data_IF_321283567194
#
_entry.id   IF_321283567194
#
_cell.length_a   1.000
_cell.length_b   1.000
_cell.length_c   1.000
_cell.angle_alpha   90.00
_cell.angle_beta   90.00
_cell.angle_gamma   90.00
#
_symmetry.space_group_name_H-M   'P 1'
#
loop_
_entity.id
_entity.type
_entity.pdbx_description
1 polymer ?
#
# COMPACT_ATOMS: atom_id res chain seq x y z
N UNK A 1 -23.52 0.18 -13.90
CA UNK A 1 -24.35 0.43 -12.87
C UNK A 1 -24.51 0.17 -11.63
N UNK A 2 -23.72 0.85 -11.15
CA UNK A 2 -23.02 0.53 -9.37
C UNK A 2 -24.20 0.04 -8.16
N UNK A 3 -23.87 -1.27 -7.94
CA UNK A 3 -24.78 -1.66 -6.76
C UNK A 3 -25.61 -0.93 -5.46
N UNK A 4 -26.31 -1.04 -5.03
CA UNK A 4 -27.05 -0.17 -4.09
C UNK A 4 -26.47 -0.38 -3.03
N UNK A 5 -25.21 -1.54 -2.14
CA UNK A 5 -24.82 -1.42 -1.31
C UNK A 5 -23.65 -0.93 -1.70
N UNK A 6 -22.86 -0.48 -2.49
CA UNK A 6 -21.51 0.21 -3.23
C UNK A 6 -22.29 1.72 -3.12
N UNK A 7 -23.38 2.38 -2.65
CA UNK A 7 -23.67 3.37 -2.18
C UNK A 7 -23.68 3.63 -1.32
N UNK A 8 -24.12 2.70 -0.45
CA UNK A 8 -24.08 3.24 0.98
C UNK A 8 -22.73 3.37 1.38
N UNK A 9 -21.57 2.47 1.57
CA UNK A 9 -20.11 2.50 1.70
C UNK A 9 -19.78 4.40 1.16
N UNK A 10 -20.11 4.37 0.07
CA UNK A 10 -19.42 5.91 -0.49
C UNK A 10 -20.41 6.84 0.56
N UNK A 11 -21.42 7.05 0.94
CA UNK A 11 -21.95 8.14 2.03
C UNK A 11 -21.84 7.74 3.15
N UNK A 12 -21.05 6.57 4.07
CA UNK A 12 -20.68 6.39 5.24
C UNK A 12 -19.02 6.67 4.98
N UNK A 13 -18.25 6.59 3.82
CA UNK A 13 -16.68 7.07 3.68
C UNK A 13 -16.61 8.63 3.78
N UNK A 14 -17.75 9.66 3.21
CA UNK A 14 -18.22 10.95 3.18
C UNK A 14 -18.33 11.30 4.20
N UNK A 15 -19.26 10.31 5.36
CA UNK A 15 -19.41 11.49 6.32
C UNK A 15 -18.36 11.02 7.35
N UNK A 16 -17.40 10.01 7.12
CA UNK A 16 -15.75 9.89 8.20
C UNK A 16 -15.19 10.29 7.63
N UNK A 17 -14.65 10.58 6.39
CA UNK A 17 -13.78 11.77 5.60
C UNK A 17 -14.41 13.60 6.22
N UNK A 18 -15.52 13.60 6.67
CA UNK A 18 -15.94 15.03 7.59
C UNK A 18 -15.86 15.05 9.06
N UNK A 19 -16.28 13.65 9.55
CA UNK A 19 -16.20 13.38 11.22
C UNK A 19 -14.32 13.27 11.48
N UNK A 20 -13.76 12.57 10.91
CA UNK A 20 -12.79 11.64 11.50
C UNK A 20 -11.26 12.89 11.02
N UNK A 21 -11.87 14.09 10.04
CA UNK A 21 -11.15 15.26 9.84
C UNK A 21 -10.39 15.74 11.26
N UNK A 22 -11.48 15.59 12.19
CA UNK A 22 -11.11 16.18 13.58
C UNK A 22 -10.14 15.43 14.64
N UNK A 23 -10.15 14.56 14.05
CA UNK A 23 -9.60 13.45 15.39
C UNK A 23 -8.78 12.10 14.17
N UNK A 24 -7.47 12.88 12.84
CA UNK A 24 -6.72 11.66 12.67
C UNK A 24 -5.75 10.82 13.31
N UNK A 25 -5.38 11.49 14.46
CA UNK A 25 -4.62 10.74 15.30
C UNK A 25 -4.83 9.26 15.87
N UNK A 26 -6.37 9.64 16.37
CA UNK A 26 -6.79 8.50 17.28
C UNK A 26 -7.05 7.35 15.88
N UNK A 27 -7.66 7.67 15.11
CA UNK A 27 -8.00 6.82 13.66
C UNK A 27 -6.80 6.07 13.12
N UNK A 28 -5.15 6.85 13.11
CA UNK A 28 -3.84 6.42 12.71
C UNK A 28 -3.30 5.60 13.79
N UNK A 29 -3.69 5.67 15.21
CA UNK A 29 -3.30 4.99 16.39
C UNK A 29 -3.97 3.22 16.62
N UNK A 30 -5.67 3.54 16.18
CA UNK A 30 -6.80 2.59 15.62
C UNK A 30 -6.09 2.14 14.72
N UNK A 31 -5.92 2.13 13.75
CA UNK A 31 -5.70 1.39 12.43
C UNK A 31 -4.55 0.60 12.90
N UNK A 32 -3.09 1.23 13.30
CA UNK A 32 -1.89 0.20 13.66
C UNK A 32 -2.42 -0.43 14.76
N UNK A 33 -3.16 -0.44 15.57
CA UNK A 33 -3.96 -1.75 16.60
C UNK A 33 -4.35 -2.73 15.69
N UNK A 34 -5.14 -2.25 14.39
CA UNK A 34 -6.01 -3.25 13.62
C UNK A 34 -4.72 -3.99 13.32
N UNK A 35 -4.04 -3.91 12.65
CA UNK A 35 -3.00 -4.51 11.76
C UNK A 35 -2.24 -5.20 12.35
N UNK A 36 -1.71 -5.09 13.71
CA UNK A 36 -1.21 -5.68 14.85
C UNK A 36 -1.91 -6.88 15.48
N UNK A 37 -3.39 -6.73 15.58
CA UNK A 37 -4.55 -7.94 15.50
C UNK A 37 -4.53 -8.61 14.60
N UNK A 38 -4.40 -8.10 13.55
CA UNK A 38 -4.12 -9.58 12.51
C UNK A 38 -2.90 -10.13 12.86
N UNK A 39 -1.87 -9.44 12.60
CA UNK A 39 -0.40 -10.24 13.07
C UNK A 39 -0.63 -11.42 14.42
N UNK A 40 -1.25 -10.95 15.30
CA UNK A 40 -1.35 -11.95 16.74
C UNK A 40 -2.40 -13.00 16.31
N UNK A 41 -3.73 -12.52 15.54
CA UNK A 41 -4.55 -13.40 15.48
C UNK A 41 -4.24 -15.25 14.26
N UNK A 42 -3.34 -14.18 13.12
CA UNK A 42 -2.15 -15.07 12.22
C UNK A 42 -1.32 -15.92 13.04
N UNK A 43 -0.63 -15.22 14.06
CA UNK A 43 0.35 -16.01 14.78
C UNK A 43 -0.19 -16.94 15.44
N UNK A 44 -1.55 -17.12 16.22
CA UNK A 44 -2.17 -17.92 17.08
C UNK A 44 -2.47 -18.99 16.47
N UNK A 45 -3.37 -19.06 14.71
CA UNK A 45 -3.72 -19.93 14.22
C UNK A 45 -2.47 -20.97 13.56
N UNK A 46 -1.46 -20.07 13.05
CA UNK A 46 -0.09 -21.16 13.40
C UNK A 46 0.34 -21.64 14.24
N UNK A 47 0.79 -20.95 15.36
CA UNK A 47 1.23 -21.74 16.95
C UNK A 47 -0.17 -23.11 16.71
N UNK A 48 -1.55 -22.54 16.79
CA UNK A 48 -2.54 -23.96 17.13
C UNK A 48 -2.01 -24.92 16.20
N UNK A 49 -2.20 -24.97 14.48
CA UNK A 49 -1.70 -25.66 13.70
C UNK A 49 -0.48 -26.33 13.82
N UNK A 50 0.68 -25.63 14.44
CA UNK A 50 2.10 -26.36 14.47
C UNK A 50 1.78 -27.32 15.76
N UNK A 51 1.30 -26.84 16.67
CA UNK A 51 1.35 -28.08 17.62
C UNK A 51 0.15 -29.36 17.71
N UNK A 52 -0.97 -29.10 16.42
CA UNK A 52 -1.68 -30.06 15.84
C UNK A 52 -1.18 -30.61 14.81
N UNK A 53 0.21 -30.48 14.24
CA UNK A 53 0.48 -31.11 13.79
C UNK A 53 0.48 -31.47 11.78
N UNK A 54 -0.42 -30.34 11.81
CA UNK A 54 -1.18 -30.03 10.63
C UNK A 54 -0.45 -28.95 9.93
N UNK A 55 0.57 -28.09 10.00
CA UNK A 55 1.49 -27.26 9.17
C UNK A 55 2.63 -28.25 8.51
N UNK A 56 2.07 -28.18 6.80
CA UNK A 56 3.33 -28.59 5.66
C UNK A 56 4.50 -27.72 5.93
N UNK A 57 5.64 -28.13 5.79
CA UNK A 57 7.17 -27.47 5.59
C UNK A 57 7.01 -26.58 4.73
N UNK A 58 6.68 -25.10 5.40
CA UNK A 58 6.61 -23.90 3.72
C UNK A 58 8.02 -23.92 3.23
N UNK A 59 7.49 -23.61 1.81
CA UNK A 59 8.60 -23.77 0.78
C UNK A 59 9.78 -22.03 1.07
N UNK A 60 10.46 -21.90 1.49
CA UNK A 60 11.56 -20.91 2.02
C UNK A 60 12.27 -20.52 0.54
N UNK A 61 11.95 -21.73 -0.52
CA UNK A 61 12.28 -21.18 -1.86
C UNK A 61 11.57 -21.17 -2.86
N UNK A 62 11.44 -20.05 -4.14
CA UNK A 62 10.29 -19.93 -5.10
C UNK A 62 10.70 -21.30 -5.70
N UNK A 63 9.80 -21.20 -6.81
CA UNK A 63 9.87 -22.81 -7.36
C UNK A 63 10.26 -21.72 -8.87
N UNK A 64 11.55 -22.27 -9.61
CA UNK A 64 11.60 -21.56 -10.61
C UNK A 64 11.38 -22.68 -11.81
N UNK A 65 10.71 -22.71 -12.19
CA UNK A 65 10.84 -23.99 -13.28
C UNK A 65 10.63 -23.66 -14.50
N UNK A 66 10.53 -22.15 -14.75
CA UNK A 66 10.90 -21.67 -16.39
C UNK A 66 11.17 -20.49 -15.91
N UNK A 67 11.72 -19.67 -17.29
CA UNK A 67 12.36 -18.35 -17.40
C UNK A 67 11.32 -17.21 -17.33
N UNK A 68 10.02 -18.09 -17.34
CA UNK A 68 9.07 -16.80 -16.54
C UNK A 68 8.59 -17.02 -15.24
N UNK A 69 8.75 -18.15 -14.80
CA UNK A 69 9.14 -17.50 -13.25
C UNK A 69 9.96 -16.98 -12.61
N UNK A 70 10.94 -16.74 -13.68
CA UNK A 70 12.18 -15.78 -12.85
C UNK A 70 11.75 -14.46 -12.96
N UNK A 71 11.21 -13.86 -13.95
CA UNK A 71 10.48 -12.67 -14.71
C UNK A 71 9.66 -12.45 -13.28
N UNK A 72 8.58 -13.09 -12.76
CA UNK A 72 7.57 -13.17 -11.89
C UNK A 72 8.30 -12.34 -10.50
N UNK A 73 9.53 -12.96 -10.57
CA UNK A 73 10.25 -11.89 -9.07
C UNK A 73 10.48 -11.09 -9.15
N UNK A 74 10.76 -10.58 -10.36
CA UNK A 74 10.88 -8.73 -10.32
C UNK A 74 9.70 -7.83 -10.90
N UNK A 75 8.36 -8.80 -10.48
CA UNK A 75 7.33 -8.08 -10.45
C UNK A 75 6.97 -7.79 -9.30
N UNK A 76 7.60 -8.55 -8.00
CA UNK A 76 7.40 -8.34 -6.27
C UNK A 76 8.28 -6.66 -5.98
N UNK A 77 9.02 -6.64 -7.00
CA UNK A 77 9.62 -5.12 -6.70
C UNK A 77 8.72 -3.86 -6.70
N UNK A 78 8.28 -3.87 -7.25
CA UNK A 78 7.25 -2.21 -7.98
C UNK A 78 6.35 -2.32 -6.65
N UNK A 79 5.62 -3.54 -6.28
CA UNK A 79 4.89 -3.95 -5.19
C UNK A 79 5.10 -3.46 -3.79
N UNK A 80 6.69 -3.97 -3.51
CA UNK A 80 7.45 -3.50 -2.52
C UNK A 80 7.46 -2.10 -2.17
N UNK A 81 8.06 -1.30 -3.61
CA UNK A 81 8.29 0.13 -3.49
C UNK A 81 6.94 0.79 -3.34
N UNK A 82 5.91 0.14 -3.69
CA UNK A 82 4.54 0.73 -2.69
C UNK A 82 4.16 0.46 -1.78
N UNK A 83 4.37 -0.73 -1.16
CA UNK A 83 4.32 -0.66 0.11
C UNK A 83 5.07 0.81 0.99
N UNK A 84 6.37 0.76 0.65
CA UNK A 84 7.16 1.70 1.32
C UNK A 84 6.96 3.18 0.99
N UNK A 85 5.98 3.54 0.48
CA UNK A 85 5.85 4.96 -0.17
C UNK A 85 4.88 6.01 0.55
N UNK A 86 5.73 6.64 1.38
CA UNK A 86 5.28 7.34 2.54
C UNK A 86 5.44 9.26 2.02
N UNK A 87 5.93 9.17 1.21
CA UNK A 87 6.88 10.66 1.17
C UNK A 87 5.95 11.81 0.53
N UNK A 88 4.75 11.55 0.22
CA UNK A 88 3.25 12.82 -0.06
C UNK A 88 2.84 13.41 1.42
N UNK A 89 3.49 12.25 2.31
CA UNK A 89 2.98 12.99 3.94
C UNK A 89 3.94 13.44 4.58
N UNK A 90 5.46 13.55 4.37
CA UNK A 90 6.24 14.04 5.29
C UNK A 90 6.17 15.54 5.29
N UNK A 91 5.98 16.04 4.08
CA UNK A 91 5.90 17.69 4.23
C UNK A 91 4.90 18.40 5.19
N UNK A 92 3.77 17.63 4.95
CA UNK A 92 2.31 17.77 5.76
C UNK A 92 2.36 17.96 7.40
N UNK A 93 2.90 16.37 7.87
CA UNK A 93 3.68 16.08 8.98
C UNK A 93 4.32 16.60 9.60
N UNK A 94 5.77 17.32 9.23
CA UNK A 94 6.52 18.48 9.20
C UNK A 94 6.26 19.89 9.64
N UNK A 95 5.31 20.36 8.46
CA UNK A 95 4.78 21.74 9.09
C UNK A 95 3.90 21.57 10.44
N UNK A 96 3.10 19.96 10.64
CA UNK A 96 2.65 19.96 11.89
C UNK A 96 3.67 19.67 13.48
N UNK A 97 4.57 19.69 12.95
CA UNK A 97 5.36 19.08 14.12
C UNK A 97 5.76 20.34 15.14
N UNK A 98 5.52 20.38 16.45
CA UNK A 98 6.01 21.55 17.01
C UNK A 98 7.98 21.51 17.29
N UNK A 99 8.17 20.54 16.99
CA UNK A 99 9.82 20.62 16.60
C UNK A 99 10.24 19.60 15.02
N UNK A 100 10.28 20.07 14.10
CA UNK A 100 11.11 19.63 12.66
C UNK A 100 12.20 18.77 13.23
N UNK A 101 12.98 19.17 14.10
CA UNK A 101 14.15 18.18 14.06
C UNK A 101 14.11 16.63 14.22
N UNK A 102 12.98 16.21 15.12
CA UNK A 102 13.02 14.87 14.84
C UNK A 102 11.98 14.20 13.73
N UNK A 103 11.71 14.29 12.76
CA UNK A 103 11.24 13.89 11.42
C UNK A 103 12.04 12.53 11.19
N UNK A 104 13.37 12.92 11.09
CA UNK A 104 14.17 11.83 11.32
C UNK A 104 13.95 10.27 11.62
N UNK A 105 13.62 10.69 13.27
CA UNK A 105 13.55 10.13 14.19
C UNK A 105 12.37 9.29 13.71
N UNK A 106 10.99 10.04 13.75
CA UNK A 106 9.35 9.80 13.77
C UNK A 106 9.84 8.75 11.99
N UNK A 107 10.51 9.43 11.54
CA UNK A 107 10.83 8.55 9.91
C UNK A 107 10.88 6.93 10.22
N UNK A 108 11.99 7.06 10.99
CA UNK A 108 13.03 5.71 11.25
C UNK A 108 12.38 5.08 12.16
N UNK A 109 11.72 5.50 13.00
CA UNK A 109 10.49 4.29 14.44
C UNK A 109 9.31 4.13 13.38
N UNK A 110 8.59 5.02 12.35
CA UNK A 110 7.48 4.66 11.50
C UNK A 110 7.61 3.72 10.55
N UNK A 111 8.77 3.76 9.79
CA UNK A 111 9.50 2.47 8.80
C UNK A 111 10.10 0.94 9.85
N UNK A 112 10.42 1.27 10.93
CA UNK A 112 11.04 0.03 11.71
C UNK A 112 9.52 -1.03 11.77
N UNK A 113 8.67 0.02 12.56
CA UNK A 113 7.49 -0.50 12.87
C UNK A 113 6.66 -1.14 11.84
N UNK A 114 6.99 -0.42 10.65
CA UNK A 114 6.02 -0.96 9.12
C UNK A 114 6.79 -2.20 8.79
N UNK A 115 7.97 -2.11 8.54
CA UNK A 115 9.06 -3.56 8.65
C UNK A 115 8.35 -4.54 9.35
N UNK A 116 8.58 -4.44 10.81
CA UNK A 116 7.92 -5.50 11.24
C UNK A 116 6.86 -5.76 11.33
N UNK A 117 5.85 -5.10 10.93
CA UNK A 117 4.31 -5.59 10.88
C UNK A 117 4.59 -6.53 9.58
N UNK A 118 5.53 -5.73 8.23
CA UNK A 118 5.37 -6.40 6.49
C UNK A 118 5.92 -7.60 6.98
N UNK A 119 7.08 -8.25 7.71
CA UNK A 119 7.64 -8.98 7.60
C UNK A 119 7.25 -9.71 8.48
N UNK A 120 6.16 -9.75 9.72
CA UNK A 120 5.70 -10.67 10.39
C UNK A 120 4.26 -11.22 9.87
N UNK A 121 3.85 -10.51 9.38
CA UNK A 121 2.31 -10.96 8.24
C UNK A 121 2.99 -11.96 7.29
N UNK A 122 4.10 -11.60 6.33
CA UNK A 122 4.45 -11.98 5.43
C UNK A 122 4.59 -13.67 6.26
N UNK A 123 5.70 -13.89 7.13
CA UNK A 123 6.36 -14.99 7.50
C UNK A 123 4.84 -15.74 8.01
N UNK A 124 3.92 -15.42 8.75
CA UNK A 124 3.34 -16.22 8.96
C UNK A 124 1.93 -16.20 8.07
N UNK A 125 1.51 -15.32 7.43
CA UNK A 125 0.85 -16.16 6.11
C UNK A 125 1.16 -16.93 5.46
N UNK A 126 2.45 -16.90 5.14
CA UNK A 126 3.28 -18.21 4.41
C UNK A 126 3.22 -19.45 4.88
N UNK A 127 3.54 -19.54 6.29
CA UNK A 127 3.55 -20.24 7.21
C UNK A 127 2.41 -20.77 7.23
N UNK A 128 0.82 -20.10 7.34
CA UNK A 128 -0.25 -20.85 7.44
C UNK A 128 -0.64 -21.27 5.89
N UNK A 129 -0.32 -20.76 5.47
CA UNK A 129 -1.39 -20.97 3.44
C UNK A 129 -0.22 -21.68 2.66
N UNK A 130 1.16 -21.43 2.90
CA UNK A 130 1.88 -22.34 2.07
C UNK A 130 2.16 -22.07 0.48
N UNK A 131 1.94 -23.15 -0.31
CA UNK A 131 1.82 -23.01 -1.51
C UNK A 131 0.62 -22.37 -1.75
N UNK A 132 -0.11 -22.29 -1.00
CA UNK A 132 -2.58 -21.94 -1.77
C UNK A 132 -2.25 -20.41 -1.32
N UNK A 133 -1.30 -19.56 -0.63
CA UNK A 133 -1.12 -18.17 -0.49
C UNK A 133 -1.39 -17.30 -1.77
N UNK A 134 -2.56 -16.70 -1.69
CA UNK A 134 -3.36 -15.56 -2.93
C UNK A 134 -2.62 -14.72 -3.12
N UNK A 135 -2.89 -13.69 -4.03
CA UNK A 135 -2.12 -12.58 -4.45
C UNK A 135 -3.02 -11.55 -2.88
N UNK A 136 -4.39 -11.71 -3.19
CA UNK A 136 -5.03 -11.25 -1.51
C UNK A 136 -4.96 -11.94 -0.42
N UNK A 137 -3.85 -12.32 -0.05
CA UNK A 137 -3.64 -12.64 1.52
C UNK A 137 -5.06 -13.14 2.58
N UNK A 138 -5.88 -11.54 2.58
CA UNK A 138 -6.96 -11.71 3.16
C UNK A 138 -8.19 -12.84 2.47
N UNK A 139 -8.01 -13.65 1.04
CA UNK A 139 -9.34 -13.91 0.03
C UNK A 139 -9.10 -15.64 1.27
N UNK A 140 -7.71 -15.47 2.01
CA UNK A 140 -7.39 -17.12 1.87
C UNK A 140 -8.16 -16.78 3.62
N UNK A 141 -8.67 -15.71 4.04
CA UNK A 141 -9.26 -15.95 5.02
C UNK A 141 -11.29 -16.51 4.54
N UNK A 142 -11.60 -16.55 3.71
CA UNK A 142 -13.27 -16.55 3.26
C UNK A 142 -12.95 -18.47 3.13
N UNK A 143 -11.71 -18.96 3.30
CA UNK A 143 -12.00 -20.50 3.88
C UNK A 143 -11.91 -21.39 4.89
N UNK A 144 -12.11 -22.76 5.50
CA UNK A 144 -11.76 -23.49 6.68
C UNK A 144 -10.08 -23.08 7.02
N UNK A 145 -10.13 -22.70 7.78
CA UNK A 145 -8.51 -22.96 8.04
C UNK A 145 -8.53 -24.63 9.14
N UNK A 146 -9.29 -24.96 9.66
CA UNK A 146 -9.04 -26.43 9.68
C UNK A 146 -8.62 -26.80 10.99
N UNK A 147 -8.98 -25.61 11.82
CA UNK A 147 -8.50 -25.34 13.49
C UNK A 147 -10.05 -25.23 13.85
N UNK A 148 -10.29 -25.83 15.22
CA UNK A 148 -11.86 -25.60 16.02
C UNK A 148 -11.72 -24.01 15.89
N UNK A 149 -13.41 -23.10 15.63
CA UNK A 149 -13.54 -21.46 16.06
C UNK A 149 -13.06 -21.47 14.56
N UNK A 150 -12.76 -22.10 13.45
CA UNK A 150 -12.09 -21.36 12.35
C UNK A 150 -13.49 -20.34 11.37
N UNK A 151 -14.50 -20.36 11.33
CA UNK A 151 -15.00 -19.41 10.83
C UNK A 151 -15.56 -18.03 11.91
N UNK A 152 -15.37 -18.22 13.42
CA UNK A 152 -15.22 -17.05 14.04
C UNK A 152 -14.16 -16.19 13.49
N UNK A 153 -12.85 -17.05 13.73
CA UNK A 153 -11.49 -16.19 13.59
C UNK A 153 -11.32 -15.65 11.99
N UNK A 154 -11.90 -16.61 11.03
CA UNK A 154 -12.19 -15.97 10.01
C UNK A 154 -13.24 -14.60 9.92
N UNK A 155 -14.31 -14.39 10.57
CA UNK A 155 -15.07 -13.00 10.32
C UNK A 155 -14.47 -12.56 11.93
N UNK A 156 -13.66 -12.70 12.37
CA UNK A 156 -13.33 -11.53 13.15
C UNK A 156 -11.72 -10.54 12.61
N UNK A 157 -10.93 -11.83 11.75
CA UNK A 157 -10.09 -10.98 10.53
C UNK A 157 -10.56 -10.02 9.58
N UNK A 158 -11.84 -10.78 9.18
CA UNK A 158 -12.60 -10.17 8.06
C UNK A 158 -13.15 -8.40 8.43
N UNK A 159 -13.62 -8.77 9.88
CA UNK A 159 -14.13 -7.40 10.43
C UNK A 159 -13.12 -6.36 10.66
N UNK A 160 -11.99 -7.08 11.67
CA UNK A 160 -10.78 -6.73 11.23
C UNK A 160 -10.12 -5.80 10.62
N UNK A 161 -9.94 -6.18 9.65
CA UNK A 161 -8.95 -5.71 8.25
C UNK A 161 -10.02 -4.98 7.56
N UNK A 162 -11.83 -5.23 7.52
CA UNK A 162 -12.47 -4.23 6.89
C UNK A 162 -12.63 -2.70 7.47
N UNK A 163 -12.91 -2.97 8.69
CA UNK A 163 -12.44 -1.58 10.06
C UNK A 163 -11.17 -1.09 9.85
N UNK A 164 -10.18 -1.65 9.45
CA UNK A 164 -8.66 -1.32 9.54
C UNK A 164 -8.45 -0.04 8.22
N UNK A 165 -9.34 -1.02 6.94
CA UNK A 165 -9.07 0.14 5.60
C UNK A 165 -10.51 1.20 5.64
N UNK A 166 -11.31 0.64 6.61
CA UNK A 166 -11.98 2.02 6.62
C UNK A 166 -11.60 3.11 7.39
N UNK A 167 -10.82 2.96 8.21
CA UNK A 167 -10.07 4.13 9.14
C UNK A 167 -8.53 4.41 8.36
N UNK A 168 -8.14 3.80 7.46
CA UNK A 168 -7.19 3.95 6.52
C UNK A 168 -7.62 4.98 5.52
N UNK A 169 -8.40 4.73 5.11
CA UNK A 169 -9.14 5.10 3.66
C UNK A 169 -9.14 7.08 3.80
N UNK A 170 -9.80 7.44 4.80
CA UNK A 170 -10.20 8.78 5.04
C UNK A 170 -8.99 9.70 4.87
N UNK A 171 -7.49 9.25 5.67
CA UNK A 171 -6.13 9.52 5.87
C UNK A 171 -5.53 9.90 4.78
N UNK A 172 -5.81 8.81 3.46
CA UNK A 172 -5.01 8.98 2.44
C UNK A 172 -5.45 9.84 1.49
N UNK A 173 -7.24 9.69 1.60
CA UNK A 173 -8.12 10.25 0.74
C UNK A 173 -7.89 12.02 1.30
N UNK A 174 -7.71 12.27 2.36
CA UNK A 174 -7.37 13.47 3.05
C UNK A 174 -5.96 14.03 2.25
N UNK A 175 -4.86 13.88 2.17
CA UNK A 175 -4.10 14.19 1.59
C UNK A 175 -3.93 13.98 0.18
N UNK A 176 -4.91 12.57 -0.46
CA UNK A 176 -5.19 13.04 -2.18
C UNK A 176 -5.65 14.38 -2.29
N UNK A 177 -6.61 14.62 -1.67
CA UNK A 177 -7.53 15.93 -1.65
C UNK A 177 -6.74 17.44 -1.51
N UNK A 178 -5.98 16.97 -0.40
CA UNK A 178 -5.10 18.64 -0.22
C UNK A 178 -4.26 18.57 -1.67
N UNK A 179 -3.54 17.84 -2.16
CA UNK A 179 -2.63 17.57 -3.38
C UNK A 179 -3.23 18.06 -4.67
N UNK A 180 -4.62 17.54 -4.82
CA UNK A 180 -5.40 18.10 -6.12
C UNK A 180 -6.14 19.16 -5.73
N UNK A 181 -6.23 19.52 -4.72
CA UNK A 181 -6.95 21.76 -4.43
C UNK A 181 -5.97 22.08 -4.92
N UNK A 182 -4.48 21.95 -4.07
CA UNK A 182 -3.30 22.79 -4.18
C UNK A 182 -2.75 22.83 -5.88
N UNK A 183 -2.63 21.76 -6.65
CA UNK A 183 -2.92 21.99 -7.84
C UNK A 183 -3.85 22.62 -8.71
N UNK A 184 -4.92 22.31 -8.71
CA UNK A 184 -6.67 22.58 -9.49
C UNK A 184 -6.54 24.52 -9.14
N UNK A 185 -5.98 24.69 -7.56
CA UNK A 185 -6.88 25.73 -6.93
C UNK A 185 -5.45 26.62 -5.73
N UNK A 186 -4.35 26.70 -6.77
CA UNK A 186 -3.14 27.26 -6.06
C UNK A 186 -3.45 28.37 -4.93
N UNK A 187 -4.36 29.38 -5.66
CA UNK A 187 -4.14 30.54 -5.38
C UNK A 187 -5.90 30.93 -4.20
N UNK A 188 -6.14 30.28 -3.88
CA UNK A 188 -7.36 30.13 -3.38
C UNK A 188 -7.66 29.48 -1.49
N UNK A 189 -8.55 30.73 -0.92
CA UNK A 189 -7.92 30.14 0.27
C UNK A 189 -8.52 28.54 0.52
N UNK A 190 -8.16 28.33 1.74
CA UNK A 190 -7.74 26.83 2.56
C UNK A 190 -9.27 25.67 2.11
N UNK A 191 -8.94 24.83 1.55
CA UNK A 191 -10.43 24.04 1.61
C UNK A 191 -10.85 23.58 3.05
N UNK A 192 -10.41 23.86 3.77
CA UNK A 192 -11.15 23.72 4.77
C UNK A 192 -12.52 25.07 5.31
N UNK A 193 -12.11 26.10 4.59
CA UNK A 193 -12.75 27.05 4.44
C UNK A 193 -14.29 27.22 3.46
N UNK A 194 -14.07 26.42 2.50
CA UNK A 194 -14.65 26.43 0.99
C UNK A 194 -15.70 25.58 1.30
N UNK A 195 -16.66 25.15 1.58
CA UNK A 195 -17.82 24.30 1.40
C UNK A 195 -18.12 23.45 0.04
N UNK A 196 -18.29 24.50 -0.41
CA UNK A 196 -18.58 23.62 -1.98
C UNK A 196 -17.45 23.49 -2.54
N UNK A 197 -16.25 23.68 -2.71
CA UNK A 197 -15.39 23.60 -3.05
C UNK A 197 -14.62 21.87 -2.77
N UNK A 198 -14.87 21.94 -1.35
CA UNK A 198 -14.48 20.45 -0.42
C UNK A 198 -15.81 19.51 -1.23
N UNK A 199 -16.89 19.45 -1.35
CA UNK A 199 -17.86 19.15 -1.66
C UNK A 199 -17.63 18.43 -3.26
N UNK A 200 -16.68 19.63 -3.60
CA UNK A 200 -17.40 19.33 -5.30
C UNK A 200 -15.78 18.24 -6.01
N UNK A 201 -14.80 18.85 -5.48
CA UNK A 201 -13.46 18.06 -5.54
C UNK A 201 -13.92 16.50 -4.77
N UNK A 202 -14.31 16.10 -3.58
CA UNK A 202 -14.38 15.08 -2.72
C UNK A 202 -15.26 14.19 -3.68
N UNK A 203 -16.37 15.08 -4.07
CA UNK A 203 -16.90 13.50 -5.15
C UNK A 203 -16.69 14.09 -6.45
N UNK A 204 -15.95 14.66 -6.80
CA UNK A 204 -14.98 13.99 -8.13
C UNK A 204 -13.88 12.96 -8.30
N UNK A 205 -13.27 12.88 -7.26
CA UNK A 205 -12.04 12.07 -6.48
C UNK A 205 -12.62 10.90 -6.19
N UNK A 206 -13.99 10.89 -5.47
CA UNK A 206 -14.39 9.82 -5.27
C UNK A 206 -15.49 8.64 -5.98
N UNK A 207 -15.31 9.46 -7.35
CA UNK A 207 -16.24 9.30 -8.55
C UNK A 207 -15.38 8.45 -9.15
N UNK A 208 -14.00 9.39 -9.16
CA UNK A 208 -12.89 8.63 -10.13
C UNK A 208 -12.39 7.06 -9.59
N UNK A 209 -12.26 7.68 -8.34
CA UNK A 209 -11.38 6.12 -7.59
C UNK A 209 -12.33 5.03 -7.63
N UNK A 210 -13.52 5.29 -8.10
CA UNK A 210 -14.75 4.03 -7.90
C UNK A 210 -14.91 3.89 -9.71
N UNK A 211 -14.73 4.55 -10.50
CA UNK A 211 -14.39 3.67 -11.72
C UNK A 211 -13.78 3.25 -11.45
N UNK A 212 -12.27 3.50 -11.54
CA UNK A 212 -10.70 3.05 -11.77
C UNK A 212 -10.79 1.41 -10.52
N UNK A 213 -11.52 1.78 -9.77
CA UNK A 213 -11.64 0.02 -8.96
C UNK A 213 -12.56 -0.81 -9.50
N UNK A 214 -13.31 -0.54 -10.56
CA UNK A 214 -14.74 -1.05 -10.93
C UNK A 214 -13.89 -1.97 -12.27
N UNK A 215 -12.53 -0.97 -12.78
CA UNK A 215 -11.72 -1.10 -14.49
C UNK A 215 -10.68 -2.43 -14.03
N UNK A 216 -10.50 -2.63 -12.18
CA UNK A 216 -9.10 -3.26 -11.65
C UNK A 216 -9.35 -4.68 -11.84
N UNK A 217 -9.14 -5.64 -12.43
CA UNK A 217 -9.12 -7.00 -11.43
C UNK A 217 -8.72 -7.55 -10.27
N UNK A 218 -7.30 -7.37 -10.35
CA UNK A 218 -6.62 -7.70 -8.93
C UNK A 218 -5.93 -6.27 -8.56
N UNK A 219 -6.09 -6.31 -7.33
CA UNK A 219 -5.07 -5.63 -5.98
C UNK A 219 -3.77 -5.24 -6.65
N UNK A 220 -2.99 -6.87 -6.85
CA UNK A 220 -1.80 -7.23 -7.14
C UNK A 220 -1.37 -6.02 -8.09
N UNK A 221 -2.13 -5.96 -9.81
CA UNK A 221 -1.66 -5.52 -10.63
C UNK A 221 -1.37 -3.64 -10.39
N UNK A 222 -2.66 -3.34 -9.55
CA UNK A 222 -2.72 -2.34 -9.46
C UNK A 222 -1.52 -1.52 -8.55
N UNK A 223 -0.70 -2.35 -7.82
CA UNK A 223 0.71 -2.18 -6.64
C UNK A 223 1.30 -2.15 -7.57
N UNK A 224 1.60 -3.25 -8.43
CA UNK A 224 2.57 -3.53 -9.67
C UNK A 224 2.87 -1.99 -10.54
N UNK A 225 1.88 -1.84 -10.91
CA UNK A 225 2.08 -0.38 -12.09
C UNK A 225 1.87 0.73 -11.24
N UNK A 226 1.37 0.48 -9.93
CA UNK A 226 1.48 2.33 -9.04
C UNK A 226 3.13 1.66 -8.81
N UNK A 227 3.91 1.35 -8.72
CA UNK A 227 4.72 1.05 -8.16
C UNK A 227 6.17 1.27 -8.89
N UNK A 228 5.88 0.84 -10.19
CA UNK A 228 6.64 0.63 -11.49
C UNK A 228 7.22 2.25 -11.39
N UNK A 229 5.25 3.14 -11.68
CA UNK A 229 5.50 4.34 -11.93
C UNK A 229 5.26 5.45 -11.32
N UNK A 230 4.35 5.62 -10.38
CA UNK A 230 4.43 6.78 -9.25
C UNK A 230 5.01 6.85 -8.25
N UNK A 231 5.27 5.17 -7.51
CA UNK A 231 6.00 5.15 -5.99
C UNK A 231 7.55 5.73 -6.59
N UNK A 232 8.09 4.72 -7.61
CA UNK A 232 9.53 5.44 -8.38
C UNK A 232 9.75 6.37 -8.98
N UNK A 233 8.78 7.04 -9.41
CA UNK A 233 9.01 8.40 -9.63
C UNK A 233 9.57 9.40 -7.91
N UNK A 234 8.36 9.58 -7.16
CA UNK A 234 8.43 10.07 -6.03
C UNK A 234 9.79 9.55 -5.10
N UNK A 235 9.62 8.53 -4.89
CA UNK A 235 10.80 7.96 -4.29
C UNK A 235 12.36 7.80 -4.60
N UNK A 236 12.51 7.87 -5.99
CA UNK A 236 14.10 8.14 -6.40
C UNK A 236 14.37 9.12 -7.20
N UNK A 237 13.72 9.06 -8.36
CA UNK A 237 13.58 10.44 -9.77
C UNK A 237 13.64 11.56 -9.20
N UNK A 238 12.61 12.02 -8.36
CA UNK A 238 12.36 13.57 -7.69
C UNK A 238 13.40 13.90 -7.05
N UNK A 239 13.10 12.92 -6.16
CA UNK A 239 14.50 13.58 -5.00
C UNK A 239 16.03 13.66 -5.67
N UNK A 240 16.52 12.91 -6.63
CA UNK A 240 17.68 12.57 -7.11
C UNK A 240 17.87 13.86 -8.15
N UNK A 241 16.52 14.33 -8.93
CA UNK A 241 16.14 15.33 -9.88
C UNK A 241 16.92 16.76 -9.16
N UNK A 242 16.00 16.76 -7.70
CA UNK A 242 15.95 17.78 -6.89
C UNK A 242 17.51 18.11 -6.48
N UNK A 243 18.15 17.32 -6.20
CA UNK A 243 19.78 17.06 -5.69
C UNK A 243 20.34 17.12 -6.50
N UNK A 244 20.19 16.53 -7.74
CA UNK A 244 20.90 17.51 -9.08
C UNK A 244 20.57 18.70 -9.77
N UNK A 245 19.63 19.23 -9.74
CA UNK A 245 18.87 20.75 -9.75
C UNK A 245 19.82 22.04 -9.03
N UNK A 246 21.31 21.79 -9.48
CA UNK A 246 22.65 22.60 -8.99
C UNK A 246 21.77 23.77 -7.79
N UNK A 247 21.68 23.66 -6.82
CA UNK A 247 21.78 24.94 -5.97
C UNK A 247 23.54 25.30 -5.90
N UNK A 248 24.11 26.44 -5.82
CA UNK A 248 25.64 26.51 -5.53
C UNK A 248 25.63 26.17 -4.14
N UNK A 249 26.43 24.95 -3.62
CA UNK A 249 27.13 25.09 -2.21
C UNK A 249 26.44 23.78 -1.47
N UNK A 250 25.47 23.29 -1.75
CA UNK A 250 24.73 22.32 -1.08
C UNK A 250 25.00 20.65 -1.12
N UNK A 251 24.74 20.77 -2.58
CA UNK A 251 25.03 19.02 -2.97
C UNK A 251 26.87 18.81 -3.26
N UNK A 252 27.22 17.40 -2.68
CA UNK A 252 28.77 16.91 -2.61
C UNK A 252 28.77 16.61 -4.41
N UNK A 253 29.76 16.53 -4.80
CA UNK A 253 30.52 15.58 -5.71
C UNK A 253 29.70 13.84 -5.26
N UNK A 254 29.61 13.20 -3.97
CA UNK A 254 29.26 12.06 -3.79
C UNK A 254 27.87 12.05 -4.17
N UNK A 255 26.82 13.29 -3.91
CA UNK A 255 25.60 13.42 -3.39
C UNK A 255 25.22 13.45 -5.09
N UNK A 256 26.01 13.36 -5.61
CA UNK A 256 25.49 13.42 -7.18
C UNK A 256 25.81 12.56 -8.06
N UNK A 257 26.79 11.73 -7.54
CA UNK A 257 27.12 10.05 -7.96
C UNK A 257 25.86 9.41 -7.59
N UNK A 258 25.17 9.81 -6.67
CA UNK A 258 24.75 8.64 -5.32
C UNK A 258 23.01 9.03 -6.21
N UNK A 259 22.12 10.46 -6.76
CA UNK A 259 21.86 11.11 -7.47
C UNK A 259 21.56 10.14 -8.99
N UNK A 260 22.29 10.12 -9.57
CA UNK A 260 22.81 9.42 -10.91
C UNK A 260 22.29 7.78 -11.05
N UNK A 261 22.91 7.37 -10.12
CA UNK A 261 22.76 5.71 -9.22
C UNK A 261 21.48 5.37 -9.21
N UNK A 262 20.71 6.39 -8.62
CA UNK A 262 19.32 6.84 -7.71
C UNK A 262 18.11 6.38 -9.51
N UNK A 263 18.63 7.11 -10.14
CA UNK A 263 17.88 7.99 -11.59
C UNK A 263 17.83 6.70 -12.36
N UNK A 264 19.43 5.90 -12.60
CA UNK A 264 19.34 4.67 -13.25
C UNK A 264 19.01 3.76 -13.07
N UNK A 265 19.07 3.23 -12.09
CA UNK A 265 18.28 1.98 -11.33
C UNK A 265 16.91 2.00 -11.42
N UNK A 266 16.30 3.35 -10.70
CA UNK A 266 14.89 3.64 -10.90
C UNK A 266 13.86 3.09 -12.47
N UNK A 267 14.73 4.13 -13.40
CA UNK A 267 14.41 3.73 -14.55
C UNK A 267 14.56 2.41 -15.07
N UNK A 268 15.89 1.60 -14.84
CA UNK A 268 16.14 0.40 -15.17
C UNK A 268 14.79 -0.66 -14.28
N UNK A 269 14.60 -0.26 -12.90
CA UNK A 269 13.98 -1.63 -12.50
C UNK A 269 12.40 -1.37 -13.18
N UNK A 270 12.04 -0.24 -13.22
CA UNK A 270 10.87 0.35 -13.43
C UNK A 270 10.88 -0.40 -15.11
N UNK A 271 11.81 -0.23 -15.84
CA UNK A 271 11.55 -0.38 -16.96
C UNK A 271 11.61 -2.61 -17.11
N UNK A 272 12.23 -2.69 -16.04
CA UNK A 272 12.10 -4.53 -16.14
C UNK A 272 10.86 -4.65 -15.64
N UNK A 273 10.04 -4.12 -14.33
CA UNK A 273 8.98 -4.84 -13.86
C UNK A 273 7.87 -4.16 -15.35
N UNK A 274 7.67 -3.34 -15.81
CA UNK A 274 6.99 -3.20 -16.81
C UNK A 274 6.62 -3.96 -18.19
N UNK A 275 8.16 -4.18 -18.67
CA UNK A 275 8.07 -5.85 -19.29
C UNK A 275 8.05 -6.42 -19.19
N UNK A 276 7.98 -7.14 -17.55
CA UNK A 276 7.51 -8.80 -16.49
C UNK A 276 5.84 -8.53 -17.03
N UNK A 277 5.42 -7.29 -16.47
CA UNK A 277 4.01 -7.54 -16.04
C UNK A 277 3.29 -7.35 -17.83
N UNK A 278 4.31 -6.74 -18.63
CA UNK A 278 3.15 -7.24 -19.92
C UNK A 278 3.81 -8.42 -20.67
N UNK A 279 5.24 -9.14 -20.40
CA UNK A 279 5.25 -10.73 -20.66
C UNK A 279 4.36 -11.56 -20.11
N UNK A 280 4.10 -11.22 -18.67
CA UNK A 280 3.19 -11.90 -17.60
C UNK A 280 1.54 -12.56 -18.51
N UNK A 281 1.51 -11.01 -18.74
CA UNK A 281 -0.33 -10.83 -19.51
C UNK A 281 -0.17 -11.98 -20.66
N UNK A 282 1.13 -11.71 -21.28
CA UNK A 282 0.74 -12.34 -22.74
C UNK A 282 1.42 -13.59 -22.82
N UNK A 283 2.45 -14.17 -22.13
CA UNK A 283 2.63 -15.72 -22.57
C UNK A 283 1.84 -16.11 -20.61
N UNK A 284 1.31 -16.01 -19.76
CA UNK A 284 0.95 -16.79 -19.19
C UNK A 284 -0.09 -17.21 -20.05
N UNK A 285 -0.86 -16.63 -20.67
CA UNK A 285 -2.33 -17.14 -21.53
C UNK A 285 -2.65 -17.89 -22.33
N UNK A 286 -0.93 -18.33 -22.96
CA UNK A 286 -0.82 -19.05 -23.74
C UNK A 286 -0.42 -20.41 -23.63
N UNK A 287 -0.13 -20.68 -21.59
CA UNK A 287 0.05 -21.99 -20.97
C UNK A 287 -0.83 -22.39 -20.70
N UNK A 288 -2.12 -22.32 -20.80
CA UNK A 288 -3.65 -22.80 -20.75
C UNK A 288 -4.42 -23.51 -21.34
N UNK A 289 -3.98 -23.46 -22.58
CA UNK A 289 -4.47 -24.27 -24.08
C UNK A 289 -3.84 -25.11 -24.45
N UNK A 290 -2.97 -26.19 -23.65
CA UNK A 290 -2.63 -26.75 -23.77
C UNK A 290 -2.84 -28.37 -23.25
#
# INVERSE_FOLDING_TARGET
MIKPHRLGWVVIQLMLTKILNYSLRYTSALSVALAVVFVAITAGVVIVKLMEGKIGMPRLMPKLVNQASFWKLFTTVPVVVTAYICHHNILPIENELKDPTQMKSIVRKSLTLCTSVYIATSFFGVVLFGDHTMDDVLSNFDGDLGIPYSSLLDDLVRVSYGLHLMLVFPIVFFSLRLNVDGLLFPYAIPIAFDNKRFFSVTIALMGFILMGASFVPSIWDAFQFTGATAAVCVGFIFPAAITLRNIPGIATKNDRLISWMMIFLAVSTSTVAVTSDIYSIFYVDEGITS
#
